data_IF_086588236959
#
_entry.id   IF_086588236959
#
_cell.length_a   1.000
_cell.length_b   1.000
_cell.length_c   1.000
_cell.angle_alpha   90.00
_cell.angle_beta   90.00
_cell.angle_gamma   90.00
#
_symmetry.space_group_name_H-M   'P 1'
#
loop_
_entity.id
_entity.type
_entity.pdbx_description
1 polymer ?
#
# COMPACT_ATOMS: atom_id res chain seq x y z
N UNK A 1 3.05 -2.14 -9.07
CA UNK A 1 3.26 -1.00 -8.02
C UNK A 1 2.96 -1.92 -6.64
N UNK A 2 1.60 -1.39 -6.05
CA UNK A 2 1.78 -2.16 -4.76
C UNK A 2 1.50 -3.98 -4.47
N UNK A 3 0.93 -4.19 -5.27
CA UNK A 3 0.57 -5.58 -5.75
C UNK A 3 2.10 -6.52 -5.56
N UNK A 4 3.21 -5.62 -6.76
CA UNK A 4 4.41 -6.39 -7.09
C UNK A 4 5.21 -6.14 -6.15
N UNK A 5 5.14 -5.12 -4.96
CA UNK A 5 5.74 -4.66 -4.04
C UNK A 5 5.55 -5.65 -2.63
N UNK A 6 4.54 -6.12 -2.77
CA UNK A 6 3.64 -6.97 -1.69
C UNK A 6 4.18 -8.31 -1.94
N UNK A 7 4.51 -8.79 -3.07
CA UNK A 7 4.54 -10.20 -3.45
C UNK A 7 3.55 -10.92 -2.81
N UNK A 8 2.86 -10.70 -2.64
CA UNK A 8 0.91 -11.13 -2.34
C UNK A 8 -0.07 -10.05 -2.55
N UNK A 9 -1.59 -10.76 -2.76
CA UNK A 9 -2.61 -9.96 -2.35
C UNK A 9 -2.84 -9.49 -0.88
N UNK A 10 -2.46 -8.28 -1.19
CA UNK A 10 -2.58 -7.41 0.15
C UNK A 10 -3.78 -7.13 0.71
N UNK A 11 -4.29 -7.17 2.44
CA UNK A 11 -5.26 -7.11 2.48
C UNK A 11 -5.41 -5.65 3.36
N UNK A 12 -6.64 -5.21 3.87
CA UNK A 12 -6.93 -3.82 4.26
C UNK A 12 -6.05 -4.03 5.81
N UNK A 13 -5.58 -2.72 6.03
CA UNK A 13 -4.51 -1.91 6.88
C UNK A 13 -3.48 -2.38 6.59
N UNK A 14 -2.87 -2.98 5.91
CA UNK A 14 -1.30 -3.61 5.11
C UNK A 14 -0.79 -2.32 4.70
N UNK A 15 0.32 -2.38 4.93
CA UNK A 15 1.36 -0.90 5.03
C UNK A 15 2.86 -1.63 4.14
N UNK A 16 2.83 -1.09 3.07
CA UNK A 16 3.90 -1.11 1.69
C UNK A 16 4.87 -0.12 2.03
N UNK A 17 6.05 -0.32 1.99
CA UNK A 17 7.25 0.70 1.74
C UNK A 17 7.98 0.29 0.65
N UNK A 18 7.94 1.46 -0.07
CA UNK A 18 9.12 1.88 -0.87
C UNK A 18 9.78 3.36 -1.28
N UNK A 19 10.89 3.12 -0.54
CA UNK A 19 11.28 4.62 -0.31
C UNK A 19 10.82 5.68 0.19
N UNK A 20 10.71 6.44 -0.05
CA UNK A 20 10.33 7.52 1.07
C UNK A 20 8.46 7.18 0.97
N UNK A 21 8.02 6.58 0.61
CA UNK A 21 6.74 6.10 0.57
C UNK A 21 6.19 5.22 1.19
N UNK A 22 5.29 5.51 2.65
CA UNK A 22 4.41 4.62 2.70
C UNK A 22 2.45 3.80 2.19
N UNK A 23 2.51 3.09 1.64
CA UNK A 23 1.27 2.23 0.67
C UNK A 23 0.78 1.85 1.90
N UNK A 24 -0.77 2.56 2.51
CA UNK A 24 -1.69 1.24 3.32
C UNK A 24 -2.66 1.51 2.59
N UNK A 25 -2.76 -0.20 2.35
CA UNK A 25 -4.35 -0.45 2.07
C UNK A 25 -5.60 -0.17 2.70
N UNK A 26 -6.39 0.53 2.11
CA UNK A 26 -7.80 1.09 3.02
C UNK A 26 -8.74 0.34 2.47
N UNK A 27 -9.18 0.18 1.45
CA UNK A 27 -10.43 -0.54 0.77
C UNK A 27 -9.83 -2.22 -0.27
N UNK A 28 -10.67 -2.76 -0.03
CA UNK A 28 -10.40 -3.79 -1.06
C UNK A 28 -11.72 -4.04 -1.39
N UNK A 29 -11.86 -4.64 -2.63
CA UNK A 29 -13.22 -5.14 -3.16
C UNK A 29 -13.01 -5.95 -4.35
N UNK A 30 -13.66 -7.30 -4.19
CA UNK A 30 -12.90 -8.34 -4.99
C UNK A 30 -12.36 -8.28 -5.87
N UNK A 31 -11.15 -8.91 -4.57
CA UNK A 31 -9.55 -9.11 -4.87
C UNK A 31 -8.82 -7.97 -5.48
N UNK A 32 -9.70 -6.95 -5.55
CA UNK A 32 -8.81 -5.38 -6.02
C UNK A 32 -8.68 -4.47 -4.86
N UNK A 33 -7.49 -3.81 -5.07
CA UNK A 33 -7.24 -2.88 -4.33
C UNK A 33 -8.03 -1.32 -4.78
N UNK A 34 -8.81 -0.71 -4.25
CA UNK A 34 -10.10 0.12 -4.54
C UNK A 34 -9.68 1.43 -3.86
N UNK A 35 -8.80 1.82 -2.87
CA UNK A 35 -8.39 2.92 -1.88
C UNK A 35 -7.21 2.64 -1.20
N UNK A 36 -6.05 3.23 -1.42
CA UNK A 36 -4.15 3.38 -0.75
C UNK A 36 -4.53 4.61 -0.24
N UNK A 37 -3.68 4.83 1.09
CA UNK A 37 -3.33 6.19 2.13
C UNK A 37 -1.94 6.12 1.43
N UNK A 38 -1.44 7.13 0.96
CA UNK A 38 0.54 7.32 0.45
C UNK A 38 0.73 8.29 1.59
N UNK A 39 2.11 8.11 2.61
CA UNK A 39 2.55 8.56 3.37
C UNK A 39 3.88 8.95 2.90
N UNK A 40 4.07 10.33 2.98
CA UNK A 40 5.49 10.51 1.99
C UNK A 40 6.41 10.57 3.62
N UNK A 41 7.37 10.09 3.46
CA UNK A 41 8.51 9.94 4.97
C UNK A 41 8.87 11.48 4.49
N UNK A 42 9.43 12.20 5.46
CA UNK A 42 9.74 13.78 5.33
C UNK A 42 11.49 12.91 5.44
N UNK A 43 12.58 13.38 4.20
CA UNK A 43 13.56 13.23 4.17
C UNK A 43 14.41 14.16 5.34
N UNK A 44 14.91 13.92 6.19
CA UNK A 44 15.82 14.75 6.74
C UNK A 44 16.78 14.74 6.54
#
# INVERSE_FOLDING_TARGET
LVLEIAERLPKINDVVESGDFLFTVQEVSRNRIEKVKVTIKPIA
#
